data_IF_579143055974
#
_entry.id   IF_579143055974
#
_cell.length_a   1.000
_cell.length_b   1.000
_cell.length_c   1.000
_cell.angle_alpha   90.00
_cell.angle_beta   90.00
_cell.angle_gamma   90.00
#
_symmetry.space_group_name_H-M   'P 1'
#
loop_
_entity.id
_entity.type
_entity.pdbx_description
1 polymer ?
#
# COMPACT_ATOMS: atom_id res chain seq x y z
N UNK A 1 14.13 2.15 -8.54
CA UNK A 1 13.48 1.84 -9.75
C UNK A 1 12.38 2.67 -10.00
N UNK A 2 12.55 3.73 -10.96
CA UNK A 2 11.27 4.40 -11.37
C UNK A 2 10.94 3.81 -12.63
N UNK A 3 9.52 3.66 -12.63
CA UNK A 3 8.24 3.41 -13.62
C UNK A 3 8.19 5.28 -14.30
N UNK A 4 8.62 5.06 -16.14
CA UNK A 4 8.08 5.82 -16.92
C UNK A 4 6.86 6.80 -16.39
N UNK A 5 7.16 8.15 -16.41
CA UNK A 5 5.78 9.19 -16.13
C UNK A 5 5.16 9.23 -16.76
N UNK A 6 5.07 8.55 -18.07
CA UNK A 6 3.83 7.94 -18.65
C UNK A 6 2.94 7.33 -18.47
N UNK A 7 3.19 6.17 -17.88
CA UNK A 7 2.54 4.94 -17.71
C UNK A 7 1.70 5.15 -15.56
N UNK A 8 2.15 6.48 -15.55
CA UNK A 8 1.55 6.83 -14.04
C UNK A 8 1.94 5.63 -12.92
N UNK A 9 1.73 5.90 -11.62
CA UNK A 9 1.77 5.72 -10.62
C UNK A 9 1.56 4.00 -10.65
N UNK A 10 2.07 3.11 -10.50
CA UNK A 10 1.58 1.50 -10.02
C UNK A 10 1.41 0.91 -8.74
N UNK A 11 0.00 0.23 -8.99
CA UNK A 11 -0.36 0.04 -7.39
C UNK A 11 -0.62 -1.48 -7.80
N UNK A 12 -0.26 -2.92 -6.94
CA UNK A 12 -0.65 -4.30 -7.32
C UNK A 12 -1.96 -4.43 -6.66
N UNK A 13 -2.83 -5.06 -7.83
CA UNK A 13 -4.07 -4.87 -7.69
C UNK A 13 -4.21 -5.48 -6.32
N UNK A 14 -3.81 -6.66 -5.78
CA UNK A 14 -4.51 -6.91 -4.88
C UNK A 14 -4.34 -5.98 -3.48
N UNK A 15 -3.76 -5.17 -3.48
CA UNK A 15 -3.12 -3.82 -2.77
C UNK A 15 -4.50 -3.06 -2.57
N UNK A 16 -4.60 -2.68 -3.85
CA UNK A 16 -5.65 -1.43 -4.05
C UNK A 16 -6.90 -1.97 -3.63
N UNK A 17 -7.85 -3.16 -3.82
CA UNK A 17 -8.90 -4.26 -3.76
C UNK A 17 -8.95 -3.97 -1.86
N UNK A 18 -8.13 -3.97 -1.29
CA UNK A 18 -8.25 -4.10 0.20
C UNK A 18 -8.26 -2.53 0.72
N UNK A 19 -7.37 -1.63 -0.01
CA UNK A 19 -7.29 -0.10 0.95
C UNK A 19 -8.63 0.26 0.15
N UNK A 20 -9.09 -0.15 -1.00
CA UNK A 20 -11.11 1.02 -1.35
C UNK A 20 -11.55 0.04 -0.36
N UNK A 21 -11.96 -1.19 0.20
CA UNK A 21 -12.30 -1.79 0.90
C UNK A 21 -12.28 -1.58 2.15
N UNK A 22 -11.08 -0.76 2.93
CA UNK A 22 -10.87 -0.46 4.21
C UNK A 22 -11.74 1.04 3.78
N UNK A 23 -11.22 1.71 3.28
CA UNK A 23 -11.58 2.98 3.08
C UNK A 23 -13.25 3.35 2.84
N UNK A 24 -13.89 2.17 2.24
CA UNK A 24 -15.46 2.14 2.38
C UNK A 24 -15.67 1.98 3.71
N UNK A 25 -15.21 1.17 4.33
CA UNK A 25 -15.61 0.88 5.95
C UNK A 25 -15.00 2.20 6.48
N UNK A 26 -14.05 3.09 6.37
CA UNK A 26 -14.04 3.37 7.28
C UNK A 26 -12.80 3.32 8.40
N UNK A 27 -12.23 1.85 8.10
CA UNK A 27 -11.47 0.89 9.42
C UNK A 27 -9.87 1.24 8.68
N UNK A 28 -9.32 1.33 10.06
CA UNK A 28 -7.48 1.39 9.99
C UNK A 28 -7.28 0.21 10.34
N UNK A 29 -7.10 -0.63 9.61
CA UNK A 29 -6.41 -2.32 10.16
C UNK A 29 -4.72 -2.28 9.62
N UNK A 30 -4.28 -2.84 10.34
CA UNK A 30 -3.25 -2.99 10.06
C UNK A 30 -2.86 -4.22 9.16
N UNK A 31 -2.29 -4.24 7.52
CA UNK A 31 -2.13 -5.50 7.10
C UNK A 31 -1.12 -5.95 6.73
N UNK A 32 -0.66 -7.15 6.25
CA UNK A 32 1.07 -7.65 5.40
C UNK A 32 0.62 -7.20 3.99
N UNK A 33 1.51 -6.85 3.69
CA UNK A 33 2.25 -6.59 1.93
C UNK A 33 3.35 -6.87 1.43
N UNK A 34 3.59 -8.00 0.59
CA UNK A 34 4.72 -8.43 -0.21
C UNK A 34 5.11 -7.43 -0.87
N UNK A 35 4.47 -6.68 -1.63
CA UNK A 35 4.59 -5.65 -2.66
C UNK A 35 4.94 -4.06 -2.38
N UNK A 36 6.49 -4.85 -2.19
CA UNK A 36 7.17 -3.22 -1.97
C UNK A 36 7.28 -2.32 -3.51
N UNK A 37 6.82 -2.64 -4.21
CA UNK A 37 6.72 -2.19 -5.77
C UNK A 37 5.65 -1.04 -6.03
N UNK A 38 4.59 -1.43 -4.85
CA UNK A 38 3.75 -0.68 -5.21
C UNK A 38 3.98 0.92 -5.11
N UNK A 39 3.13 1.92 -5.33
CA UNK A 39 3.35 3.58 -5.72
C UNK A 39 2.10 3.78 -4.36
N UNK A 40 2.74 4.57 -3.32
CA UNK A 40 1.54 5.28 -2.52
C UNK A 40 0.68 6.17 -3.19
N UNK A 41 -1.19 5.89 -3.61
CA UNK A 41 -1.35 7.02 -3.76
C UNK A 41 -2.15 7.62 -2.67
N UNK A 42 -2.97 8.97 -2.87
CA UNK A 42 -3.45 9.18 -1.84
C UNK A 42 -4.58 8.69 -1.02
N UNK A 43 -5.11 7.15 -1.31
CA UNK A 43 -5.85 6.42 -0.62
C UNK A 43 -5.28 5.94 0.29
N UNK A 44 -3.86 5.80 0.58
CA UNK A 44 -3.37 5.00 1.60
C UNK A 44 -3.20 5.96 2.48
N UNK A 45 -3.21 7.90 2.71
CA UNK A 45 -3.10 7.97 3.73
C UNK A 45 -3.63 7.72 5.45
N UNK A 46 -3.23 7.90 6.08
CA UNK A 46 -3.77 7.40 7.47
C UNK A 46 -3.88 5.60 7.61
N UNK A 47 -3.46 4.80 6.99
CA UNK A 47 -3.10 3.53 6.97
C UNK A 47 -1.31 3.02 7.38
N UNK A 48 -1.87 1.87 7.76
CA UNK A 48 -0.53 1.84 8.45
C UNK A 48 -0.55 0.02 7.53
N UNK A 49 0.84 -0.21 6.88
CA UNK A 49 1.50 -1.48 5.95
C UNK A 49 2.29 -1.88 6.73
N UNK A 50 1.88 -3.15 6.79
CA UNK A 50 3.23 -4.21 7.39
C UNK A 50 3.93 -4.22 6.54
N UNK A 51 5.31 -4.09 5.57
CA UNK A 51 5.73 -4.36 4.57
C UNK A 51 6.84 -5.39 4.57
N UNK A 52 7.05 -5.90 3.80
CA UNK A 52 7.97 -7.18 3.78
C UNK A 52 9.39 -7.01 3.07
N UNK A 53 10.31 -6.90 4.34
CA UNK A 53 12.11 -6.47 3.74
C UNK A 53 12.63 -7.87 3.31
N UNK A 54 12.05 -9.14 3.02
CA UNK A 54 12.83 -9.88 3.16
C UNK A 54 12.96 -11.15 4.35
N UNK A 55 12.62 -10.67 5.13
CA UNK A 55 13.01 -11.58 6.81
C UNK A 55 11.94 -11.25 7.59
N UNK A 56 11.34 -9.66 7.82
CA UNK A 56 10.35 -9.39 8.77
C UNK A 56 9.42 -8.55 8.09
N UNK A 57 7.97 -8.62 8.50
CA UNK A 57 7.18 -6.99 8.18
C UNK A 57 7.28 -6.04 8.84
N UNK A 58 7.91 -4.91 8.58
CA UNK A 58 7.81 -3.47 9.30
C UNK A 58 6.45 -2.93 9.22
N UNK A 59 5.33 -2.28 10.13
CA UNK A 59 4.98 -1.63 10.16
C UNK A 59 5.63 -0.22 9.70
N UNK A 60 4.72 0.60 8.87
CA UNK A 60 5.13 1.62 8.16
C UNK A 60 3.83 2.51 8.08
N UNK A 61 3.57 3.30 9.09
CA UNK A 61 2.36 4.42 8.93
C UNK A 61 2.37 5.49 7.94
N UNK A 62 1.78 5.67 7.00
CA UNK A 62 1.25 6.67 5.65
C UNK A 62 0.71 8.09 6.45
N UNK A 63 1.29 9.26 5.72
CA UNK A 63 1.20 10.35 6.83
C UNK A 63 0.86 10.94 5.45
#
# INVERSE_FOLDING_TARGET
>A
MGRSVKKGPYVEPSLLVKITALNEKNEKKVFKTWSRRSTITPDFVGHTLAVHNGNKFIPVYIT
#
